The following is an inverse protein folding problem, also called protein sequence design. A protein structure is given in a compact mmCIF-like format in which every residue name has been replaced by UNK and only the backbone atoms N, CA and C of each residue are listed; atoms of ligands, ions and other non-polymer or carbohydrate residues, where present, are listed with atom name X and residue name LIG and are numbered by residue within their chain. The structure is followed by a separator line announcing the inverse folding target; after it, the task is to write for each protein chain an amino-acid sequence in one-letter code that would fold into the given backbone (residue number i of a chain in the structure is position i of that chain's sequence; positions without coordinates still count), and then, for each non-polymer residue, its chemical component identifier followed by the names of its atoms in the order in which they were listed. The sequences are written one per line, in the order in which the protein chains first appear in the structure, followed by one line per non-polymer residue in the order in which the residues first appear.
data_IF_291677445537
#
_entry.id   IF_291677445537
#
_cell.length_a   1.000
_cell.length_b   1.000
_cell.length_c   1.000
_cell.angle_alpha   90.00
_cell.angle_beta   90.00
_cell.angle_gamma   90.00
#
_symmetry.space_group_name_H-M   'P 1'
#
loop_
_entity.id
_entity.type
_entity.pdbx_description
1 polymer ?
#
# COMPACT_ATOMS: atom_id res chain seq x y z
N UNK A 1 -17.89 40.37 -2.40
CA UNK A 1 -18.17 39.30 -1.85
C UNK A 1 -16.85 38.20 -1.37
N UNK A 2 -17.48 38.05 -0.18
CA UNK A 2 -15.90 37.42 0.54
C UNK A 2 -16.05 35.77 0.12
N UNK A 3 -15.05 35.54 -0.30
CA UNK A 3 -14.17 34.48 -0.33
C UNK A 3 -14.55 33.85 1.12
N UNK A 4 -15.05 32.67 1.37
CA UNK A 4 -15.24 32.18 2.37
C UNK A 4 -13.43 31.21 2.45
N UNK A 5 -13.05 31.40 3.68
CA UNK A 5 -11.83 30.40 3.35
C UNK A 5 -12.01 29.51 2.81
N UNK A 6 -11.65 28.64 1.49
CA UNK A 6 -12.14 27.44 1.52
C UNK A 6 -11.50 26.27 1.74
N UNK A 7 -12.07 25.21 2.14
CA UNK A 7 -11.33 24.06 2.45
C UNK A 7 -9.67 23.88 2.99
N UNK A 8 -8.87 23.76 2.06
CA UNK A 8 -7.51 24.11 1.65
C UNK A 8 -7.33 24.65 3.10
N UNK A 9 -7.23 26.12 3.63
CA UNK A 9 -7.31 27.19 4.63
C UNK A 9 -7.28 26.64 6.00
N UNK A 10 -8.66 26.09 6.29
CA UNK A 10 -8.88 24.03 6.93
C UNK A 10 -8.49 23.47 7.02
N UNK A 11 -7.72 23.28 6.32
CA UNK A 11 -7.05 21.64 6.30
C UNK A 11 -5.58 22.09 6.49
N UNK A 12 -4.72 22.99 6.03
CA UNK A 12 -3.66 23.54 6.90
C UNK A 12 -3.73 24.09 8.08
N UNK A 13 -4.65 23.85 8.29
CA UNK A 13 -4.51 24.48 9.91
C UNK A 13 -5.33 23.42 10.87
N UNK A 14 -5.50 22.55 10.33
CA UNK A 14 -5.82 21.05 11.51
C UNK A 14 -4.84 20.74 12.30
N UNK A 15 -4.92 21.39 13.53
CA UNK A 15 -3.53 21.09 14.45
C UNK A 15 -4.14 19.52 14.66
N UNK A 16 -3.01 19.08 14.31
CA UNK A 16 -2.74 17.73 14.40
C UNK A 16 -2.45 16.70 15.72
N UNK A 17 -3.69 16.13 16.21
CA UNK A 17 -3.75 15.60 16.93
C UNK A 17 -1.93 14.49 17.21
N UNK A 18 -1.51 13.82 17.98
CA UNK A 18 -0.63 12.89 17.93
C UNK A 18 -0.64 11.56 17.29
N UNK A 19 0.10 11.33 16.10
CA UNK A 19 -0.36 10.75 14.86
C UNK A 19 -0.08 9.50 15.27
N UNK A 20 -0.63 8.79 15.59
CA UNK A 20 -0.88 7.57 15.97
C UNK A 20 -0.65 6.49 14.73
N UNK A 21 1.25 5.80 14.92
CA UNK A 21 1.28 4.99 13.85
C UNK A 21 1.06 3.65 14.16
N UNK A 22 0.05 3.47 14.72
CA UNK A 22 0.62 1.33 15.44
C UNK A 22 -0.06 1.34 14.46
N UNK A 23 -1.12 1.42 13.49
CA UNK A 23 -1.32 0.71 12.81
C UNK A 23 -1.26 0.26 11.48
N UNK A 24 0.07 1.41 10.91
CA UNK A 24 0.66 1.41 10.18
C UNK A 24 2.25 0.04 10.49
N UNK A 25 2.20 0.67 11.91
CA UNK A 25 3.33 -0.29 12.44
C UNK A 25 2.74 -1.72 12.47
N UNK A 26 1.68 -1.96 13.03
CA UNK A 26 0.97 -3.33 12.97
C UNK A 26 0.76 -4.20 11.87
N UNK A 27 0.66 -2.89 10.64
CA UNK A 27 0.46 -4.03 9.41
C UNK A 27 2.37 -4.25 8.86
N UNK A 28 3.09 -3.92 8.84
CA UNK A 28 3.90 -4.12 9.29
C UNK A 28 4.76 -5.26 9.75
N UNK A 29 4.66 -4.77 10.76
CA UNK A 29 4.78 -6.28 11.85
C UNK A 29 4.33 -7.58 11.50
N UNK A 30 2.58 -7.34 10.66
CA UNK A 30 2.43 -8.64 10.43
C UNK A 30 2.76 -8.95 9.47
N UNK A 31 3.03 -8.35 8.24
CA UNK A 31 3.71 -8.80 7.31
C UNK A 31 5.05 -9.36 7.06
N UNK A 32 5.90 -8.81 8.01
CA UNK A 32 7.00 -9.06 8.48
C UNK A 32 6.94 -10.51 9.11
N UNK A 33 6.24 -10.50 9.94
CA UNK A 33 6.04 -11.84 10.75
C UNK A 33 5.39 -13.13 9.81
N UNK A 34 4.48 -12.82 9.15
CA UNK A 34 3.87 -14.12 8.16
C UNK A 34 4.61 -14.30 6.91
N UNK A 35 6.13 -13.49 6.52
CA UNK A 35 7.25 -13.35 5.91
C UNK A 35 7.81 -14.68 6.41
N UNK A 36 8.57 -14.33 7.77
CA UNK A 36 8.88 -15.23 8.46
C UNK A 36 8.55 -17.07 8.77
N UNK A 37 7.14 -16.57 8.98
CA UNK A 37 6.45 -18.12 8.64
C UNK A 37 6.43 -18.72 7.53
N UNK A 38 6.69 -18.05 6.25
CA UNK A 38 6.43 -18.33 5.24
C UNK A 38 8.29 -18.85 4.81
N UNK A 39 8.93 -18.63 5.07
CA UNK A 39 10.30 -18.66 5.11
C UNK A 39 10.48 -20.52 5.64
N UNK A 40 9.69 -20.62 7.24
CA UNK A 40 9.65 -21.66 7.97
C UNK A 40 8.78 -22.87 7.34
N UNK A 41 7.90 -22.27 6.55
CA UNK A 41 6.80 -23.55 6.02
C UNK A 41 5.91 -22.90 4.69
N UNK A 42 6.87 -22.85 3.49
CA UNK A 42 6.49 -22.24 2.59
C UNK A 42 5.06 -22.49 1.93
N UNK A 43 4.96 -23.76 2.12
CA UNK A 43 3.12 -23.98 2.04
C UNK A 43 1.95 -23.02 2.42
N UNK A 44 2.76 -22.37 3.92
CA UNK A 44 1.69 -21.06 3.83
C UNK A 44 1.15 -20.12 3.09
N UNK A 45 1.86 -20.02 2.00
CA UNK A 45 1.57 -18.96 0.80
C UNK A 45 0.87 -19.70 0.30
N UNK A 46 0.37 -20.86 -0.08
CA UNK A 46 -0.71 -21.29 -0.93
C UNK A 46 -1.81 -21.27 -0.06
N UNK A 47 -1.90 -21.14 1.26
CA UNK A 47 -3.48 -21.19 2.33
C UNK A 47 -3.40 -19.12 2.72
N UNK A 48 -2.67 -18.54 2.43
CA UNK A 48 -3.06 -17.30 2.72
C UNK A 48 -3.19 -16.38 1.31
N UNK A 49 -2.70 -16.96 -0.03
CA UNK A 49 -2.50 -16.46 -0.92
C UNK A 49 -3.52 -16.66 -1.77
N UNK A 50 -3.66 -15.55 -2.64
CA UNK A 50 -5.47 -15.63 -3.17
C UNK A 50 -4.77 -16.41 -4.95
N UNK A 51 -5.65 -17.48 -4.82
CA UNK A 51 -5.83 -18.13 -6.28
C UNK A 51 -7.01 -18.33 -6.13
N UNK A 52 -7.78 -17.92 -7.57
CA UNK A 52 -8.77 -17.22 -7.84
C UNK A 52 -9.36 -18.69 -8.21
N UNK A 53 -8.92 -19.83 -8.76
CA UNK A 53 -10.03 -21.38 -8.61
C UNK A 53 -10.50 -21.85 -7.20
N UNK A 54 -9.78 -21.18 -5.96
CA UNK A 54 -9.66 -21.80 -4.59
C UNK A 54 -10.58 -20.49 -4.22
N UNK A 55 -11.18 -19.97 -4.69
CA UNK A 55 -11.55 -18.54 -3.57
C UNK A 55 -12.42 -18.91 -2.75
N UNK A 56 -13.71 -19.70 -3.52
CA UNK A 56 -14.74 -20.19 -2.93
C UNK A 56 -14.39 -21.50 -1.67
N UNK A 57 -13.56 -21.59 -1.43
CA UNK A 57 -13.17 -22.85 -0.58
C UNK A 57 -11.79 -22.07 0.38
N UNK A 58 -11.00 -20.66 0.02
CA UNK A 58 -10.73 -19.81 1.00
C UNK A 58 -10.84 -18.46 0.87
N UNK A 59 -12.03 -18.27 1.14
CA UNK A 59 -12.38 -16.80 1.00
C UNK A 59 -11.80 -16.13 2.09
N UNK A 60 -11.29 -15.99 2.73
CA UNK A 60 -10.01 -15.22 3.56
C UNK A 60 -8.61 -14.89 3.18
N UNK A 61 -8.45 -15.35 2.15
CA UNK A 61 -7.43 -14.66 1.01
C UNK A 61 -7.71 -13.77 0.46
N UNK A 62 -8.59 -13.27 0.04
CA UNK A 62 -9.16 -11.96 -0.56
C UNK A 62 -8.13 -11.15 0.52
N UNK A 63 -8.45 -11.03 2.06
CA UNK A 63 -7.64 -10.28 2.71
C UNK A 63 -6.46 -11.06 3.09
N UNK A 64 -6.05 -12.31 3.15
CA UNK A 64 -4.92 -12.63 4.05
C UNK A 64 -3.94 -12.26 2.82
N UNK A 65 -4.00 -12.12 1.91
CA UNK A 65 -3.06 -11.79 0.57
C UNK A 65 -2.29 -10.53 0.81
N UNK A 66 -2.86 -9.79 1.19
CA UNK A 66 -2.62 -8.70 1.27
C UNK A 66 -1.29 -8.52 2.14
N UNK A 67 -1.33 -9.23 2.77
CA UNK A 67 0.05 -9.40 3.94
C UNK A 67 0.85 -10.67 3.87
N UNK A 68 0.79 -11.33 2.98
CA UNK A 68 1.38 -12.51 2.63
C UNK A 68 2.51 -12.02 1.34
N UNK A 69 4.24 -12.24 1.17
CA UNK A 69 4.89 -12.08 0.50
C UNK A 69 5.65 -12.98 -0.48
N UNK A 70 6.13 -13.29 -1.58
CA UNK A 70 6.40 -14.24 -2.09
C UNK A 70 8.25 -14.66 -2.06
N UNK A 71 8.96 -13.20 -1.99
CA UNK A 71 10.29 -13.24 -1.91
C UNK A 71 10.92 -11.98 -1.05
N UNK A 72 12.23 -11.62 -0.77
CA UNK A 72 12.76 -11.15 0.41
C UNK A 72 12.75 -9.52 -0.35
N UNK A 73 12.83 -9.80 -1.71
CA UNK A 73 12.59 -8.23 -2.40
C UNK A 73 11.09 -7.59 -2.43
N UNK A 74 10.40 -8.68 -2.66
CA UNK A 74 8.83 -8.72 -2.75
C UNK A 74 8.45 -7.50 -1.18
N UNK A 75 8.59 -8.15 0.24
CA UNK A 75 8.73 -7.40 1.04
C UNK A 75 9.29 -6.46 1.39
N UNK A 76 10.56 -6.19 1.03
CA UNK A 76 11.55 -5.35 1.45
C UNK A 76 11.10 -3.89 0.91
N UNK A 77 10.54 -3.62 -0.72
CA UNK A 77 9.93 -2.64 -1.30
C UNK A 77 8.67 -2.31 -0.86
N UNK A 78 7.66 -3.47 -0.29
CA UNK A 78 6.15 -3.14 -0.40
C UNK A 78 6.38 -2.46 1.32
N UNK A 79 7.26 -2.99 2.34
CA UNK A 79 7.57 -2.26 3.68
C UNK A 79 7.83 -1.15 3.61
N UNK A 80 9.03 -1.10 2.59
CA UNK A 80 9.57 0.51 3.00
C UNK A 80 8.54 1.66 1.96
N UNK A 81 7.40 0.92 0.81
CA UNK A 81 6.58 2.01 -0.03
C UNK A 81 5.68 1.93 1.32
N UNK A 82 5.19 1.19 1.83
CA UNK A 82 3.84 1.38 2.45
C UNK A 82 4.31 1.75 4.16
N UNK A 83 5.36 1.81 4.76
CA UNK A 83 6.15 2.90 5.66
C UNK A 83 5.93 4.29 5.36
N UNK A 84 6.56 4.54 3.72
CA UNK A 84 6.59 6.08 3.03
C UNK A 84 5.52 6.76 2.93
N UNK A 85 4.19 6.21 1.94
CA UNK A 85 3.75 6.83 1.51
C UNK A 85 2.04 6.14 2.62
N UNK A 86 2.26 5.21 3.33
CA UNK A 86 1.36 4.88 4.53
C UNK A 86 1.72 6.31 5.45
N UNK A 87 2.71 6.02 6.03
CA UNK A 87 3.39 7.27 6.79
C UNK A 87 2.25 9.00 6.46
N UNK A 88 2.88 8.88 5.73
CA UNK A 88 2.31 10.57 4.63
C UNK A 88 1.05 10.40 4.36
N UNK A 89 0.30 9.41 4.18
CA UNK A 89 -1.21 9.74 3.96
C UNK A 89 -1.69 9.24 5.23
N UNK A 90 -1.75 9.06 6.18
CA UNK A 90 -1.89 8.89 7.74
C UNK A 90 -1.70 10.55 8.20
N UNK A 91 -0.72 10.83 7.90
CA UNK A 91 -0.48 12.41 9.07
C UNK A 91 -1.29 13.27 7.45
N UNK A 92 -1.40 13.04 7.02
CA UNK A 92 -2.56 13.64 5.94
C UNK A 92 -3.93 13.65 6.19
N UNK A 93 -4.76 12.58 6.60
CA UNK A 93 -6.02 12.17 6.73
C UNK A 93 -6.36 11.58 8.08
N UNK A 94 -5.26 11.10 8.84
CA UNK A 94 -5.53 10.45 10.02
C UNK A 94 -5.87 9.13 9.68
N UNK A 95 -5.92 8.17 10.93
CA UNK A 95 -6.34 6.68 10.81
C UNK A 95 -6.94 5.85 9.91
N UNK A 96 -8.23 6.66 10.35
CA UNK A 96 -9.47 5.89 9.67
C UNK A 96 -9.18 5.48 8.01
N UNK A 97 -9.44 6.81 7.86
CA UNK A 97 -8.84 7.14 6.34
C UNK A 97 -7.74 6.81 5.40
N UNK A 98 -6.31 6.61 6.15
CA UNK A 98 -5.26 5.54 5.97
C UNK A 98 -5.62 4.38 5.80
N UNK A 99 -6.67 3.63 6.30
CA UNK A 99 -6.84 2.08 6.93
C UNK A 99 -7.78 1.68 5.73
N UNK A 100 -8.88 3.21 5.26
CA UNK A 100 -10.16 2.52 4.67
C UNK A 100 -9.24 2.68 2.72
N UNK A 101 -8.12 3.66 2.58
CA UNK A 101 -7.23 3.63 1.36
C UNK A 101 -6.63 2.27 1.42
N UNK A 102 -6.23 2.21 2.04
CA UNK A 102 -5.42 0.56 1.89
C UNK A 102 -6.39 -0.43 1.18
N UNK A 103 -7.16 -1.16 2.25
CA UNK A 103 -8.27 -1.81 2.15
C UNK A 103 -9.19 -1.92 1.20
N UNK A 104 -9.81 -0.79 1.04
CA UNK A 104 -10.65 -0.56 -0.30
C UNK A 104 -9.40 -0.74 -1.64
N UNK A 105 -8.37 -0.15 -1.85
CA UNK A 105 -7.20 -0.29 -2.48
C UNK A 105 -6.92 -1.51 -2.82
N UNK A 106 -6.35 -2.45 -1.46
CA UNK A 106 -5.74 -3.74 -1.69
C UNK A 106 -7.22 -4.51 -2.51
N UNK A 107 -8.37 -4.32 -2.24
CA UNK A 107 -9.51 -5.39 -2.60
C UNK A 107 -10.05 -5.01 -3.60
N UNK A 108 -9.42 -3.59 -4.45
CA UNK A 108 -9.34 -3.77 -5.52
C UNK A 108 -8.43 -4.34 -6.72
N UNK A 109 -7.53 -4.58 -6.02
CA UNK A 109 -6.19 -4.52 -6.83
C UNK A 109 -6.63 -6.55 -6.73
N UNK A 110 -7.08 -6.88 -5.40
CA UNK A 110 -7.45 -8.48 -5.48
C UNK A 110 -8.53 -8.84 -6.64
N UNK A 111 -9.49 -7.89 -6.60
CA UNK A 111 -10.77 -8.35 -7.33
C UNK A 111 -10.04 -8.01 -9.29
N UNK A 112 -9.21 -7.18 -9.54
CA UNK A 112 -8.56 -7.62 -10.80
C UNK A 112 -8.13 -8.00 -10.85
N UNK A 113 -7.09 -9.08 -9.81
CA UNK A 113 -6.33 -9.87 -10.18
C UNK A 113 -7.24 -11.36 -10.40
N UNK A 114 -8.68 -11.42 -9.83
CA UNK A 114 -8.95 -12.57 -9.91
C UNK A 114 -9.70 -12.46 -11.58
N UNK A 115 -10.37 -11.06 -11.71
CA UNK A 115 -10.80 -10.83 -13.39
C UNK A 115 -9.45 -11.64 -14.48
N UNK A 116 -8.35 -10.89 -13.84
CA UNK A 116 -7.25 -10.61 -14.92
C UNK A 116 -6.06 -12.10 -15.19
N UNK A 117 -5.66 -12.57 -14.09
CA UNK A 117 -4.55 -13.43 -13.41
C UNK A 117 -5.58 -15.13 -13.98
N UNK A 118 -3.84 -15.72 -14.01
CA UNK A 118 -4.72 -16.98 -14.35
C UNK A 118 -5.28 -17.70 -13.07
N UNK A 119 -6.07 -18.87 -13.27
CA UNK A 119 -6.79 -19.30 -12.30
C UNK A 119 -6.00 -19.90 -10.86
N UNK A 120 -4.94 -20.44 -11.45
CA UNK A 120 -4.18 -21.35 -10.73
C UNK A 120 -3.00 -20.43 -10.17
N UNK A 121 -2.84 -19.12 -10.93
CA UNK A 121 -1.37 -18.55 -10.20
C UNK A 121 -1.92 -17.63 -8.76
N UNK A 122 -1.23 -17.46 -8.04
CA UNK A 122 -1.24 -17.08 -6.17
C UNK A 122 -0.99 -15.82 -6.19
N UNK A 123 -1.94 -15.14 -5.80
CA UNK A 123 -1.03 -13.84 -5.49
C UNK A 123 -1.12 -13.59 -4.29
N UNK A 124 -0.17 -12.62 -4.16
CA UNK A 124 0.50 -12.02 -2.81
C UNK A 124 0.78 -10.83 -2.98
N UNK A 125 0.67 -9.77 -1.63
CA UNK A 125 1.36 -8.91 -1.51
C UNK A 125 0.67 -7.54 -0.84
N UNK A 126 0.66 -6.46 -0.41
CA UNK A 126 0.50 -5.50 0.05
C UNK A 126 0.48 -4.48 -1.16
N UNK A 127 0.77 -4.44 -2.19
CA UNK A 127 0.75 -3.61 -3.61
C UNK A 127 -0.08 -2.73 -3.91
N UNK A 128 -1.02 -3.62 -4.04
CA UNK A 128 -2.59 -3.15 -4.46
C UNK A 128 -3.30 -1.72 -3.15
N UNK A 129 -2.98 -2.40 -2.10
CA UNK A 129 -3.72 -0.92 -1.41
C UNK A 129 -2.64 -0.17 -1.68
N UNK A 130 -1.10 -0.68 -1.33
CA UNK A 130 0.12 0.78 -1.85
C UNK A 130 0.00 1.72 -2.72
N UNK A 131 -0.39 0.97 -4.10
CA UNK A 131 -0.76 1.63 -5.08
C UNK A 131 -1.79 2.90 -4.59
N UNK A 132 -2.97 2.49 -3.90
CA UNK A 132 -3.98 2.75 -3.34
C UNK A 132 -3.98 4.56 -2.87
N UNK A 133 -2.86 4.27 -1.99
CA UNK A 133 -2.07 5.15 -1.03
C UNK A 133 -1.13 6.28 -1.85
N UNK A 134 -0.62 5.41 -2.72
CA UNK A 134 0.38 6.75 -4.07
C UNK A 134 -0.98 7.59 -4.63
N UNK A 135 -1.82 6.66 -5.15
CA UNK A 135 -2.89 7.29 -6.23
C UNK A 135 -3.66 8.76 -5.35
N UNK A 136 -4.04 8.14 -4.36
CA UNK A 136 -4.68 9.27 -3.26
C UNK A 136 -3.80 10.11 -2.45
N UNK A 137 -2.50 9.83 -2.68
CA UNK A 137 -1.42 11.39 -2.33
C UNK A 137 -1.23 11.85 -3.52
N UNK A 138 -1.13 11.33 -5.11
CA UNK A 138 -0.73 12.09 -5.92
C UNK A 138 -1.93 12.88 -5.92
N UNK A 139 -3.35 12.92 -6.27
CA UNK A 139 -4.32 13.38 -6.01
C UNK A 139 -4.49 14.91 -5.36
N UNK A 140 -4.36 14.06 -3.88
CA UNK A 140 -4.60 15.20 -2.50
C UNK A 140 -3.34 16.12 -2.39
N UNK A 141 -2.31 15.96 -2.35
CA UNK A 141 -1.10 16.89 -2.73
C UNK A 141 -0.06 16.50 -3.41
N UNK A 142 -0.21 16.98 -4.83
CA UNK A 142 0.23 16.10 -5.90
C UNK A 142 1.56 17.14 -5.89
N UNK A 143 1.58 18.63 -5.52
CA UNK A 143 3.10 19.67 -5.40
C UNK A 143 3.77 19.37 -4.49
N UNK A 144 3.12 18.12 -3.34
CA UNK A 144 4.13 18.43 -2.06
C UNK A 144 5.84 18.15 -2.58
N UNK A 145 6.79 18.39 -2.01
CA UNK A 145 8.24 18.18 -2.32
C UNK A 145 8.17 17.22 -1.47
N UNK A 146 8.92 16.22 -1.93
CA UNK A 146 9.87 15.36 -1.83
C UNK A 146 11.00 14.79 -1.93
N UNK A 147 11.56 14.13 -1.54
CA UNK A 147 12.93 13.69 -1.63
C UNK A 147 13.09 12.18 -1.21
N UNK A 148 13.48 10.89 -2.63
CA UNK A 148 13.54 10.33 -3.20
C UNK A 148 14.86 10.11 -3.29
N UNK A 149 15.44 9.08 -1.74
CA UNK A 149 17.01 8.21 -1.48
C UNK A 149 16.91 7.45 -2.54
N UNK A 150 18.19 7.27 -3.80
CA UNK A 150 18.97 8.17 -3.34
C UNK A 150 19.05 9.60 -3.85
N UNK A 151 18.15 10.05 -4.44
CA UNK A 151 18.41 11.39 -5.46
C UNK A 151 18.14 12.64 -4.52
N UNK A 152 19.05 13.20 -4.43
CA UNK A 152 18.81 15.03 -3.47
C UNK A 152 18.18 15.54 -3.83
N UNK A 153 17.30 16.01 -4.88
CA UNK A 153 16.59 16.79 -6.22
C UNK A 153 15.21 16.48 -5.28
N UNK A 154 14.54 17.47 -4.56
CA UNK A 154 13.32 17.80 -4.55
C UNK A 154 12.24 17.36 -5.66
N UNK A 155 11.19 16.69 -5.64
CA UNK A 155 10.27 16.47 -6.78
C UNK A 155 8.87 16.67 -6.58
N UNK A 156 8.39 16.97 -7.30
CA UNK A 156 6.77 17.30 -6.52
C UNK A 156 6.31 15.24 -6.49
N UNK A 157 5.46 15.18 -5.52
CA UNK A 157 4.96 14.02 -5.28
C UNK A 157 4.05 13.38 -6.39
N UNK A 158 3.20 13.88 -7.41
CA UNK A 158 3.16 13.47 -8.10
C UNK A 158 3.87 12.41 -9.31
N UNK A 159 5.47 13.23 -9.68
CA UNK A 159 6.18 12.62 -10.27
C UNK A 159 7.32 11.31 -9.19
N UNK A 160 6.92 11.60 -8.43
CA UNK A 160 7.98 11.03 -7.27
C UNK A 160 6.27 9.39 -7.12
N UNK A 161 5.37 9.55 -7.44
CA UNK A 161 4.53 8.57 -7.02
C UNK A 161 4.34 7.63 -8.72
N UNK A 162 4.64 8.45 -9.73
CA UNK A 162 4.91 7.60 -11.59
C UNK A 162 6.07 7.17 -11.30
N UNK A 163 6.94 7.53 -11.08
CA UNK A 163 8.62 7.08 -10.99
C UNK A 163 8.39 5.79 -10.00
N UNK A 164 7.92 5.74 -8.87
CA UNK A 164 7.79 4.51 -8.02
C UNK A 164 6.87 3.45 -8.74
N UNK A 165 5.64 3.99 -9.45
CA UNK A 165 4.99 3.10 -10.19
C UNK A 165 5.24 2.18 -11.29
N UNK A 166 6.20 2.80 -11.96
CA UNK A 166 7.29 2.49 -13.43
C UNK A 166 8.54 1.53 -12.76
N UNK A 167 9.30 1.81 -11.52
CA UNK A 167 9.80 1.02 -10.85
C UNK A 167 9.64 -0.62 -10.68
N UNK A 168 8.07 -0.36 -10.23
CA UNK A 168 7.49 -1.75 -9.43
C UNK A 168 7.08 -2.83 -10.46
N UNK A 169 6.52 -1.90 -11.61
CA UNK A 169 6.47 -3.11 -12.69
C UNK A 169 7.27 -3.12 -13.45
N UNK A 170 8.58 -2.65 -13.55
CA UNK A 170 10.42 -2.69 -14.43
C UNK A 170 11.05 -3.92 -13.76
N UNK A 171 11.01 -4.31 -12.49
CA UNK A 171 11.93 -4.80 -11.52
C UNK A 171 10.63 -6.61 -11.02
N UNK A 172 11.06 -7.69 -12.01
CA UNK A 172 9.89 -8.65 -11.22
C UNK A 172 9.98 -8.79 -9.79
N UNK A 173 8.75 -9.40 -9.53
CA UNK A 173 8.62 -9.82 -7.90
C UNK A 173 8.51 -8.48 -7.32
N UNK A 174 8.38 -7.46 -7.54
CA UNK A 174 8.26 -6.14 -6.08
C UNK A 174 6.37 -5.76 -6.25
N UNK A 175 6.25 -6.01 -7.86
CA UNK A 175 4.64 -5.15 -8.07
C UNK A 175 3.43 -6.77 -7.91
#
# INVERSE_FOLDING_TARGET
MNLKPDFIYNWAMRTYGPVNLNALWFMIGLSVSLFFVTLLRPETIYFLGLTPALLSEQPWTIISSMFVHAGFSHILFNMISLYFLGSFLLRAVGERSFLAVFFLGGLAGNILFILLAHPLSTGVGASGGIYALAGALAIMVPRAPVLIFPIPVPMPLWVAVLIFLFISFLIPGIA
#
